data_IF_188553950453
#
_entry.id   IF_188553950453
#
_cell.length_a   1.000
_cell.length_b   1.000
_cell.length_c   1.000
_cell.angle_alpha   90.00
_cell.angle_beta   90.00
_cell.angle_gamma   90.00
#
_symmetry.space_group_name_H-M   'P 1'
#
loop_
_entity.id
_entity.type
_entity.pdbx_description
1 polymer ?
#
# COMPACT_ATOMS: atom_id res chain seq x y z
N UNK A 1 -8.92 16.99 2.02
CA UNK A 1 -9.39 15.53 1.71
C UNK A 1 -8.81 15.53 0.43
N UNK A 2 -7.30 14.90 -0.12
CA UNK A 2 -6.74 14.25 -1.75
C UNK A 2 -7.89 13.86 -2.39
N UNK A 3 -8.79 14.62 -3.24
CA UNK A 3 -9.87 13.66 -4.09
C UNK A 3 -9.51 12.74 -5.05
N UNK A 4 -8.84 11.61 -4.24
CA UNK A 4 -8.49 10.77 -4.56
C UNK A 4 -9.10 9.47 -5.28
N UNK A 5 -10.77 9.23 -4.93
CA UNK A 5 -12.02 8.52 -5.43
C UNK A 5 -11.43 7.95 -6.50
N UNK A 6 -11.00 8.95 -7.97
CA UNK A 6 -11.34 8.39 -8.84
C UNK A 6 -9.75 7.91 -9.94
N UNK A 7 -9.25 7.69 -8.69
CA UNK A 7 -7.39 7.38 -9.11
C UNK A 7 -7.02 5.95 -9.02
N UNK A 8 -6.54 5.20 -9.94
CA UNK A 8 -6.12 3.90 -10.21
C UNK A 8 -4.91 3.19 -8.73
N UNK A 9 -5.31 2.30 -7.86
CA UNK A 9 -4.53 1.83 -6.90
C UNK A 9 -3.25 2.09 -6.53
N UNK A 10 -2.46 3.10 -7.41
CA UNK A 10 -1.09 3.35 -6.88
C UNK A 10 0.12 2.27 -7.55
N UNK A 11 -1.06 1.63 -7.93
CA UNK A 11 0.31 0.20 -8.09
C UNK A 11 0.56 0.13 -9.58
N UNK A 12 0.51 0.94 -10.43
CA UNK A 12 1.17 1.79 -11.77
C UNK A 12 2.42 2.04 -11.82
N UNK A 13 3.69 1.50 -11.41
CA UNK A 13 4.79 2.01 -12.05
C UNK A 13 4.93 2.09 -12.91
N UNK A 14 5.63 3.34 -13.39
CA UNK A 14 6.21 3.93 -14.38
C UNK A 14 7.25 5.19 -14.45
N UNK A 15 8.23 5.18 -13.53
CA UNK A 15 9.28 6.06 -13.73
C UNK A 15 9.73 7.17 -14.85
N UNK A 16 9.12 6.53 -15.98
CA UNK A 16 9.51 7.22 -17.18
C UNK A 16 8.94 8.48 -16.87
N UNK A 17 7.80 8.25 -16.99
CA UNK A 17 6.46 9.26 -16.50
C UNK A 17 6.81 10.65 -15.89
N UNK A 18 7.18 9.95 -14.61
CA UNK A 18 7.43 10.76 -13.55
C UNK A 18 8.67 11.68 -14.14
N UNK A 19 9.69 11.15 -14.44
CA UNK A 19 11.00 11.94 -15.23
C UNK A 19 10.34 12.88 -15.90
N UNK A 20 9.50 12.37 -17.17
CA UNK A 20 9.31 13.01 -18.31
C UNK A 20 8.56 14.41 -17.33
N UNK A 21 7.43 14.29 -16.88
CA UNK A 21 6.70 15.41 -15.82
C UNK A 21 8.11 16.50 -15.12
N UNK A 22 9.13 16.00 -15.03
CA UNK A 22 10.08 16.66 -13.86
C UNK A 22 10.52 17.70 -15.37
N UNK A 23 11.22 16.67 -16.22
CA UNK A 23 11.59 17.52 -17.42
C UNK A 23 10.88 18.84 -18.13
N UNK A 24 10.02 18.42 -18.76
CA UNK A 24 8.71 19.24 -19.15
C UNK A 24 8.26 20.15 -18.58
N UNK A 25 8.99 20.57 -16.35
CA UNK A 25 8.03 21.33 -16.18
C UNK A 25 8.28 22.66 -16.02
N UNK A 26 9.73 22.82 -16.82
CA UNK A 26 10.02 23.98 -16.87
C UNK A 26 9.70 25.07 -18.14
N UNK A 27 9.26 24.00 -19.17
CA UNK A 27 8.58 24.56 -20.43
C UNK A 27 7.23 24.70 -20.53
N UNK A 28 6.63 24.21 -19.29
CA UNK A 28 5.33 23.83 -18.94
C UNK A 28 4.17 25.12 -19.16
N UNK A 29 3.88 25.80 -20.00
CA UNK A 29 2.27 26.39 -20.57
C UNK A 29 1.08 26.09 -19.45
N UNK A 30 0.44 27.22 -18.94
CA UNK A 30 -0.71 27.06 -18.69
C UNK A 30 -1.93 27.69 -19.14
N UNK A 31 -3.24 27.33 -19.86
CA UNK A 31 -4.07 27.76 -20.67
C UNK A 31 -5.08 28.43 -19.86
N UNK A 32 -6.00 28.75 -20.32
CA UNK A 32 -7.16 29.08 -19.44
C UNK A 32 -7.94 28.06 -19.26
N UNK A 33 -8.30 26.94 -20.08
CA UNK A 33 -8.31 25.57 -20.15
C UNK A 33 -7.86 24.85 -18.56
N UNK A 34 -6.85 24.75 -18.32
CA UNK A 34 -6.22 24.47 -16.79
C UNK A 34 -6.91 24.79 -15.96
N UNK A 35 -7.28 25.63 -15.57
CA UNK A 35 -8.07 26.35 -14.31
C UNK A 35 -9.66 25.78 -13.72
N UNK A 36 -9.76 25.61 -12.51
CA UNK A 36 -11.33 25.79 -11.88
C UNK A 36 -11.93 27.11 -11.71
N UNK A 37 -13.25 27.05 -11.61
CA UNK A 37 -13.83 28.37 -10.87
C UNK A 37 -13.34 27.90 -9.03
N UNK A 38 -13.21 29.06 -8.69
CA UNK A 38 -13.41 28.84 -7.18
C UNK A 38 -14.97 29.52 -6.43
N UNK A 39 -15.64 28.24 -6.52
CA UNK A 39 -17.14 28.53 -5.85
C UNK A 39 -17.19 27.16 -4.43
N UNK A 40 -18.10 28.41 -3.75
CA UNK A 40 -18.51 27.64 -2.36
C UNK A 40 -19.94 27.45 -2.67
N UNK A 41 -20.65 26.32 -2.38
CA UNK A 41 -22.49 26.11 -2.28
C UNK A 41 -22.44 26.68 -3.68
N UNK A 42 -22.14 26.42 -4.93
CA UNK A 42 -22.85 26.58 -5.97
C UNK A 42 -22.15 27.86 -6.48
N UNK A 43 -22.31 29.38 -5.56
CA UNK A 43 -21.76 30.11 -5.61
C UNK A 43 -20.43 30.70 -6.57
N UNK A 44 -20.22 31.05 -7.79
CA UNK A 44 -19.47 31.65 -8.69
C UNK A 44 -17.94 32.64 -7.92
N UNK A 45 -17.25 32.69 -7.13
CA UNK A 45 -16.51 33.43 -6.38
C UNK A 45 -15.33 34.40 -7.51
N UNK A 46 -14.95 33.19 -8.23
CA UNK A 46 -13.30 33.69 -9.12
C UNK A 46 -13.94 32.84 -10.24
N UNK A 47 -13.94 33.19 -11.51
CA UNK A 47 -14.25 32.61 -12.64
C UNK A 47 -12.38 31.97 -13.52
N UNK A 48 -12.85 30.77 -14.10
CA UNK A 48 -11.81 30.44 -14.69
C UNK A 48 -10.96 31.60 -15.30
N UNK A 49 -11.61 32.45 -16.07
CA UNK A 49 -10.67 33.50 -17.06
C UNK A 49 -9.88 34.38 -15.66
N UNK A 50 -10.94 34.60 -14.82
CA UNK A 50 -10.00 35.66 -14.09
C UNK A 50 -9.20 34.73 -12.92
N UNK A 51 -8.69 33.27 -12.71
CA UNK A 51 -7.39 32.80 -12.29
C UNK A 51 -6.97 32.63 -13.22
N UNK A 52 -7.30 32.57 -14.62
CA UNK A 52 -6.23 32.49 -15.86
C UNK A 52 -5.08 34.22 -15.57
N UNK A 53 -6.36 34.81 -15.40
CA UNK A 53 -5.63 36.23 -15.35
C UNK A 53 -4.51 36.52 -14.38
N UNK A 54 -5.00 35.85 -13.11
CA UNK A 54 -4.23 35.71 -11.68
C UNK A 54 -2.97 35.76 -12.16
N UNK A 55 -2.98 34.21 -12.84
CA UNK A 55 -1.30 33.59 -12.83
C UNK A 55 -1.03 34.29 -14.29
N UNK A 56 -1.45 35.15 -15.35
CA UNK A 56 -0.81 35.76 -16.05
C UNK A 56 -0.01 36.81 -15.58
N UNK A 57 -0.39 37.27 -14.43
CA UNK A 57 0.50 38.36 -13.81
C UNK A 57 1.87 37.95 -13.77
N UNK A 58 2.09 36.60 -13.50
CA UNK A 58 3.66 36.36 -12.82
C UNK A 58 4.13 35.35 -13.69
N UNK A 59 3.89 35.35 -14.99
CA UNK A 59 3.96 34.03 -16.59
C UNK A 59 5.36 34.69 -16.57
N UNK A 60 6.25 35.62 -16.24
CA UNK A 60 7.67 35.56 -16.05
C UNK A 60 8.08 34.40 -15.47
N UNK A 61 7.72 34.24 -14.33
CA UNK A 61 8.47 32.51 -13.73
C UNK A 61 7.81 31.51 -14.62
N UNK A 62 8.42 30.22 -14.49
CA UNK A 62 8.23 29.17 -15.01
C UNK A 62 7.00 28.31 -14.31
N UNK A 63 6.61 27.69 -14.37
CA UNK A 63 5.37 26.77 -13.49
C UNK A 63 6.51 25.81 -12.95
N UNK A 64 5.55 26.17 -11.43
CA UNK A 64 6.49 25.56 -10.21
C UNK A 64 6.12 26.33 -8.72
N UNK A 65 6.55 25.66 -7.88
CA UNK A 65 6.29 26.48 -6.42
C UNK A 65 5.95 27.82 -6.31
N UNK A 66 6.67 28.82 -6.69
CA UNK A 66 6.79 30.61 -6.76
C UNK A 66 6.13 30.82 -7.47
N UNK A 67 5.74 29.96 -8.95
CA UNK A 67 4.64 31.10 -9.59
C UNK A 67 3.36 30.85 -8.84
N UNK A 68 2.63 29.14 -8.14
CA UNK A 68 2.03 29.16 -7.57
C UNK A 68 1.63 29.74 -6.47
N UNK A 69 2.54 30.05 -5.54
CA UNK A 69 3.07 30.66 -4.21
C UNK A 69 2.37 32.21 -4.22
N UNK A 70 2.54 32.94 -5.43
CA UNK A 70 2.39 34.07 -6.15
C UNK A 70 0.54 34.02 -6.16
N UNK A 71 0.84 33.14 -7.36
CA UNK A 71 -0.47 33.22 -7.61
C UNK A 71 -1.77 32.89 -6.60
N UNK A 72 -1.58 32.26 -5.43
CA UNK A 72 -2.24 31.29 -4.42
C UNK A 72 -2.93 33.22 -3.89
N UNK A 73 -1.72 34.31 -3.21
CA UNK A 73 -1.79 35.44 -2.98
C UNK A 73 -2.92 36.44 -3.95
N UNK A 74 -2.45 36.43 -5.20
CA UNK A 74 -3.32 37.24 -5.74
C UNK A 74 -4.74 36.98 -5.73
N UNK A 75 -5.14 35.38 -5.35
CA UNK A 75 -6.10 35.07 -5.77
C UNK A 75 -7.05 35.27 -4.51
N UNK A 76 -5.93 35.61 -3.31
CA UNK A 76 -6.73 35.60 -1.82
C UNK A 76 -7.17 37.35 -1.91
N UNK A 77 -6.32 37.78 -2.09
CA UNK A 77 -6.78 39.17 -2.71
C UNK A 77 -7.94 39.73 -3.50
N UNK A 78 -7.85 38.83 -5.05
CA UNK A 78 -9.37 38.95 -5.73
C UNK A 78 -10.43 38.48 -5.00
N UNK A 79 -10.22 37.34 -4.35
CA UNK A 79 -11.08 36.68 -3.19
C UNK A 79 -12.19 38.16 -2.48
N UNK A 80 -11.46 38.41 -1.56
CA UNK A 80 -11.27 39.45 -0.76
C UNK A 80 -11.82 41.24 -1.25
N UNK A 81 -11.24 40.92 -2.25
CA UNK A 81 -12.32 42.40 -3.12
C UNK A 81 -13.47 41.95 -4.07
N UNK A 82 -13.93 40.53 -4.27
CA UNK A 82 -14.93 39.84 -4.41
C UNK A 82 -16.05 40.30 -3.33
N UNK A 83 -15.49 39.43 -2.33
CA UNK A 83 -15.94 39.69 -1.16
C UNK A 83 -16.84 41.31 -0.85
N UNK A 84 -15.80 41.87 -0.58
CA UNK A 84 -16.03 43.79 -0.42
C UNK A 84 -17.15 43.89 -1.60
N UNK A 85 -17.14 43.45 -2.74
CA UNK A 85 -18.11 43.90 -3.89
C UNK A 85 -19.20 43.56 -3.26
N UNK A 86 -19.29 42.45 -3.24
CA UNK A 86 -20.95 41.43 -2.51
C UNK A 86 -21.47 41.84 -1.23
N UNK A 87 -20.66 42.62 -0.40
CA UNK A 87 -21.28 43.52 1.26
C UNK A 87 -22.17 44.32 0.38
N UNK A 88 -21.96 45.01 -0.74
CA UNK A 88 -22.65 46.44 -1.12
C UNK A 88 -24.05 45.68 -2.12
N UNK A 89 -24.53 44.43 -2.06
CA UNK A 89 -25.71 43.69 -2.45
C UNK A 89 -26.36 44.06 -1.43
N UNK A 90 -27.89 44.49 -1.25
CA UNK A 90 -28.80 44.78 -0.36
C UNK A 90 -29.48 43.57 0.15
N UNK A 91 -29.78 42.08 -1.07
CA UNK A 91 -30.13 41.06 -0.29
C UNK A 91 -29.28 40.69 0.39
N UNK A 92 -27.60 40.58 0.45
CA UNK A 92 -26.99 39.85 0.87
C UNK A 92 -27.30 41.07 2.47
N UNK A 93 -27.02 41.86 2.49
CA UNK A 93 -27.38 43.08 4.16
C UNK A 93 -28.80 42.24 4.60
N UNK A 94 -29.56 42.34 3.63
CA UNK A 94 -31.15 41.73 4.35
C UNK A 94 -30.90 40.60 4.82
N UNK A 95 -30.16 39.61 4.51
CA UNK A 95 -30.16 37.88 4.82
C UNK A 95 -29.15 38.04 5.89
N UNK A 96 -28.13 39.00 6.11
CA UNK A 96 -27.46 39.64 7.49
C UNK A 96 -27.71 39.68 8.17
N UNK A 97 -28.55 40.56 8.47
CA UNK A 97 -29.50 41.36 9.46
C UNK A 97 -30.65 40.35 9.82
N UNK A 98 -31.35 39.37 8.95
CA UNK A 98 -32.12 38.74 9.56
C UNK A 98 -31.70 37.64 10.42
N UNK A 99 -30.86 37.31 10.37
CA UNK A 99 -30.17 36.51 10.92
C UNK A 99 -30.57 36.11 12.61
N UNK A 100 -31.13 35.15 13.14
CA UNK A 100 -31.24 35.08 14.49
C UNK A 100 -29.80 34.87 15.87
N UNK A 101 -30.60 35.03 17.08
CA UNK A 101 -29.30 35.16 17.88
C UNK A 101 -28.33 34.36 17.59
N UNK A 102 -28.89 32.56 17.99
CA UNK A 102 -27.87 31.56 17.84
C UNK A 102 -26.92 31.71 16.65
N UNK A 103 -27.60 31.89 15.28
CA UNK A 103 -26.81 32.10 13.70
C UNK A 103 -26.26 33.44 14.20
N UNK A 104 -26.37 34.64 14.73
CA UNK A 104 -25.30 35.73 15.19
C UNK A 104 -24.03 34.98 16.03
N UNK A 105 -24.25 34.33 17.15
CA UNK A 105 -23.20 34.08 18.09
C UNK A 105 -22.50 33.02 16.96
N UNK A 106 -23.02 31.71 16.32
CA UNK A 106 -22.43 30.95 14.98
C UNK A 106 -21.17 31.60 14.35
N UNK A 107 -21.87 32.85 13.68
CA UNK A 107 -21.11 33.62 12.70
C UNK A 107 -20.06 34.91 13.08
N UNK A 108 -20.70 35.54 14.11
CA UNK A 108 -19.80 36.63 14.48
C UNK A 108 -18.85 36.70 15.58
N UNK A 109 -19.30 35.33 16.73
CA UNK A 109 -19.06 35.28 18.41
C UNK A 109 -20.19 36.09 18.92
N UNK A 110 -20.75 37.27 18.77
CA UNK A 110 -21.56 37.84 19.33
C UNK A 110 -22.91 38.09 18.46
N UNK A 111 -23.67 38.98 19.34
CA UNK A 111 -25.14 39.72 18.82
C UNK A 111 -24.39 40.77 18.31
N UNK A 112 -24.90 41.14 17.35
CA UNK A 112 -24.78 42.61 16.56
C UNK A 112 -25.85 43.50 16.05
N UNK A 113 -25.54 44.99 16.18
CA UNK A 113 -26.86 45.85 16.36
C UNK A 113 -26.18 47.16 15.12
N UNK A 114 -25.96 46.43 14.15
CA UNK A 114 -25.57 47.65 13.72
C UNK A 114 -26.17 48.80 13.31
N UNK A 115 -25.79 50.28 12.98
CA UNK A 115 -26.18 51.77 13.86
C UNK A 115 -26.20 52.69 12.51
N UNK A 116 -25.09 52.39 11.26
CA UNK A 116 -25.21 52.96 10.19
C UNK A 116 -24.70 52.13 8.93
N UNK A 117 -24.97 53.13 7.59
CA UNK A 117 -24.59 51.92 6.65
C UNK A 117 -23.10 51.32 6.75
N UNK A 118 -21.96 51.95 7.45
CA UNK A 118 -20.71 51.42 6.84
C UNK A 118 -20.64 50.34 8.15
N UNK A 119 -21.15 50.27 9.27
CA UNK A 119 -21.44 48.99 10.38
C UNK A 119 -22.27 48.46 9.59
N UNK A 120 -22.81 48.18 8.62
CA UNK A 120 -23.83 47.49 8.12
C UNK A 120 -23.06 46.35 6.91
N UNK A 121 -22.15 47.18 6.35
CA UNK A 121 -21.17 46.97 5.56
C UNK A 121 -19.94 45.93 6.26
N UNK A 122 -19.84 46.68 7.11
CA UNK A 122 -18.20 46.05 7.80
C UNK A 122 -19.08 44.52 8.54
N UNK A 123 -20.39 44.54 8.77
CA UNK A 123 -20.96 43.02 9.15
C UNK A 123 -21.21 42.35 8.34
N UNK A 124 -21.71 42.83 6.85
CA UNK A 124 -21.67 41.50 5.36
C UNK A 124 -20.79 41.48 5.35
N UNK A 125 -19.64 41.95 5.33
CA UNK A 125 -18.32 41.54 5.41
C UNK A 125 -17.89 40.42 6.30
N UNK A 126 -17.72 40.51 7.23
CA UNK A 126 -17.71 39.52 8.36
C UNK A 126 -18.54 38.28 8.14
N UNK A 127 -19.70 38.55 7.76
CA UNK A 127 -20.67 37.26 7.40
C UNK A 127 -20.22 36.50 6.33
N UNK A 128 -19.98 37.78 5.23
CA UNK A 128 -19.10 36.70 4.42
C UNK A 128 -18.37 36.27 3.95
N UNK A 129 -17.28 36.64 5.15
CA UNK A 129 -15.99 35.93 4.68
C UNK A 129 -16.18 34.65 5.50
N UNK A 130 -17.10 34.89 6.80
CA UNK A 130 -17.66 33.39 7.27
C UNK A 130 -17.93 31.99 6.51
N UNK A 131 -19.52 32.27 5.49
CA UNK A 131 -20.22 31.87 4.65
C UNK A 131 -19.14 31.24 3.98
N UNK A 132 -18.11 32.28 3.30
CA UNK A 132 -16.99 31.64 1.87
C UNK A 132 -16.04 30.98 2.54
N UNK A 133 -15.88 31.07 3.79
CA UNK A 133 -14.16 30.45 3.98
C UNK A 133 -14.07 29.17 3.80
N UNK A 134 -14.48 28.73 3.04
CA UNK A 134 -13.91 27.12 2.37
C UNK A 134 -13.28 27.14 1.12
N UNK A 135 -13.63 28.77 0.71
CA UNK A 135 -12.99 29.72 -0.91
C UNK A 135 -11.58 29.12 -0.61
N UNK A 136 -11.01 30.13 0.53
CA UNK A 136 -9.61 30.24 0.96
C UNK A 136 -9.09 28.61 0.99
N UNK A 137 -9.40 27.68 1.53
CA UNK A 137 -8.52 26.47 1.38
C UNK A 137 -8.87 25.89 0.09
N UNK A 138 -9.51 26.61 -0.82
CA UNK A 138 -9.50 25.91 -1.79
C UNK A 138 -8.34 26.44 -2.71
N UNK A 139 -7.83 27.91 -2.43
CA UNK A 139 -6.78 28.77 -3.32
C UNK A 139 -5.93 27.83 -2.42
N UNK A 140 -5.42 27.49 -1.29
CA UNK A 140 -4.16 26.82 -0.65
C UNK A 140 -4.10 25.89 -1.03
N UNK A 141 -4.80 24.89 -1.20
CA UNK A 141 -5.11 23.42 -1.73
C UNK A 141 -4.36 23.50 -3.08
N UNK A 142 -4.75 24.73 -3.81
CA UNK A 142 -4.35 24.52 -5.54
C UNK A 142 -5.70 23.83 -5.87
N UNK A 143 -6.60 23.56 -5.48
CA UNK A 143 -7.57 22.75 -6.29
C UNK A 143 -8.47 23.73 -7.47
N UNK A 144 -7.68 24.41 -7.84
CA UNK A 144 -8.00 25.58 -8.65
C UNK A 144 -7.06 25.38 -9.70
N UNK A 145 -6.58 23.69 -10.18
CA UNK A 145 -5.55 23.44 -10.89
C UNK A 145 -6.43 22.13 -11.20
N UNK A 146 -6.16 22.38 -12.78
CA UNK A 146 -6.80 20.52 -13.43
C UNK A 146 -5.36 19.87 -13.75
N UNK A 147 -4.88 19.26 -12.59
CA UNK A 147 -3.39 18.98 -12.70
C UNK A 147 -3.62 17.30 -13.45
N UNK A 148 -4.72 17.05 -13.53
CA UNK A 148 -5.37 15.83 -14.53
C UNK A 148 -5.15 16.19 -15.66
N UNK A 149 -5.78 17.61 -16.15
CA UNK A 149 -5.40 17.75 -17.62
C UNK A 149 -4.19 17.90 -18.45
N UNK A 150 -3.83 19.24 -17.08
CA UNK A 150 -2.02 19.39 -17.06
C UNK A 150 -1.22 17.88 -17.53
N UNK A 151 -1.63 17.11 -16.44
CA UNK A 151 -0.49 15.84 -16.74
C UNK A 151 -0.72 15.01 -18.32
N UNK A 152 -2.15 14.68 -18.43
CA UNK A 152 -2.74 14.11 -20.13
C UNK A 152 -1.76 15.01 -21.42
N UNK A 153 -1.95 16.40 -21.21
CA UNK A 153 -0.99 16.77 -21.90
C UNK A 153 -0.15 17.04 -22.03
N UNK A 154 1.29 17.18 -20.66
CA UNK A 154 2.54 16.52 -20.57
C UNK A 154 2.65 15.22 -20.97
N UNK A 155 2.20 14.16 -20.95
CA UNK A 155 2.38 12.58 -21.15
C UNK A 155 1.80 12.07 -22.50
N UNK A 156 1.29 13.18 -23.28
CA UNK A 156 0.25 12.58 -24.31
C UNK A 156 -0.80 11.45 -23.74
N UNK A 157 -1.25 10.92 -22.78
CA UNK A 157 -1.70 10.35 -22.08
C UNK A 157 -3.49 10.57 -22.22
N UNK A 158 -4.45 9.43 -22.54
CA UNK A 158 -5.74 9.43 -21.41
C UNK A 158 -6.07 9.28 -20.38
N UNK A 159 -5.51 9.22 -19.71
CA UNK A 159 -5.71 9.18 -18.30
C UNK A 159 -4.03 9.24 -17.69
N UNK A 160 -4.47 9.55 -16.24
CA UNK A 160 -2.73 10.16 -15.50
C UNK A 160 -3.60 8.77 -14.30
N UNK A 161 -2.70 7.74 -13.92
CA UNK A 161 -1.97 7.31 -12.44
C UNK A 161 -2.40 8.08 -11.46
N UNK A 162 -2.74 7.73 -10.00
CA UNK A 162 -3.29 8.34 -9.09
C UNK A 162 -1.32 8.94 -8.12
N UNK A 163 -0.41 8.03 -8.55
CA UNK A 163 0.97 8.41 -8.41
C UNK A 163 1.44 10.03 -9.19
N UNK A 164 1.18 9.86 -10.41
CA UNK A 164 1.47 10.65 -11.70
C UNK A 164 0.78 12.10 -11.43
N UNK A 165 -0.61 11.66 -10.83
CA UNK A 165 -1.15 13.00 -10.37
C UNK A 165 -0.50 13.69 -9.24
N UNK A 166 0.41 13.06 -8.10
CA UNK A 166 0.80 13.36 -7.05
C UNK A 166 2.12 13.86 -7.02
N UNK A 167 2.74 13.33 -7.80
CA UNK A 167 4.00 13.64 -7.93
C UNK A 167 3.55 15.13 -8.72
N UNK A 168 2.90 15.32 -10.10
CA UNK A 168 2.90 16.24 -11.28
C UNK A 168 2.32 17.55 -9.85
N UNK A 169 1.51 17.24 -8.93
CA UNK A 169 0.95 18.05 -7.96
C UNK A 169 2.10 18.92 -6.69
N UNK A 170 2.99 17.87 -6.39
CA UNK A 170 4.55 18.03 -5.59
C UNK A 170 5.48 19.23 -6.73
N UNK A 171 5.36 18.77 -7.80
CA UNK A 171 6.16 19.50 -9.08
C UNK A 171 5.91 20.75 -8.56
N UNK A 172 4.43 21.00 -9.11
CA UNK A 172 4.10 22.60 -9.20
C UNK A 172 3.50 23.50 -8.20
N UNK A 173 3.77 22.56 -6.78
CA UNK A 173 2.78 23.51 -5.59
C UNK A 173 3.93 23.62 -4.66
N UNK A 174 4.84 22.51 -4.46
CA UNK A 174 5.86 22.09 -3.71
C UNK A 174 5.26 22.10 -2.68
N UNK A 175 4.18 21.94 -2.29
CA UNK A 175 3.91 21.04 -1.42
C UNK A 175 4.21 20.17 -0.94
N UNK A 176 4.10 19.25 0.36
CA UNK A 176 4.95 18.15 0.77
C UNK A 176 5.35 18.80 2.48
N UNK A 177 5.74 17.61 3.45
CA UNK A 177 6.31 17.52 5.17
C UNK A 177 7.29 17.93 5.20
N UNK A 178 7.15 19.26 4.62
CA UNK A 178 8.82 20.04 5.23
C UNK A 178 9.22 20.64 6.82
N UNK A 179 8.44 19.58 7.71
CA UNK A 179 8.91 20.01 8.94
C UNK A 179 9.38 18.63 9.77
N UNK A 180 9.21 17.10 8.79
CA UNK A 180 9.61 16.00 9.12
C UNK A 180 11.03 16.10 8.92
N UNK A 181 11.56 15.45 10.00
CA UNK A 181 13.40 15.56 10.26
C UNK A 181 14.18 13.95 9.83
N UNK A 182 13.08 12.75 9.81
CA UNK A 182 13.28 11.30 9.51
C UNK A 182 12.14 10.96 9.14
N UNK A 183 12.57 9.71 8.18
CA UNK A 183 11.60 8.86 7.49
C UNK A 183 12.24 7.67 7.42
N UNK A 184 11.15 6.85 7.99
CA UNK A 184 11.72 5.10 8.14
C UNK A 184 10.99 4.64 6.86
N UNK A 185 11.23 3.77 6.25
CA UNK A 185 10.61 2.82 5.29
C UNK A 185 11.36 1.31 5.92
N UNK A 186 10.20 0.76 5.98
CA UNK A 186 10.28 -0.55 6.75
C UNK A 186 10.37 -1.47 5.11
N UNK A 187 10.66 -2.67 4.71
CA UNK A 187 10.82 -3.35 3.89
C UNK A 187 10.99 -2.83 2.04
N UNK A 188 11.84 -1.63 2.12
CA UNK A 188 11.95 -0.99 1.26
C UNK A 188 11.78 -2.26 -0.64
N UNK A 189 12.06 -2.73 -0.38
CA UNK A 189 11.98 -3.54 -1.29
C UNK A 189 10.52 -3.91 -2.26
N UNK A 190 9.98 -3.83 -1.79
CA UNK A 190 8.23 -3.94 -1.99
C UNK A 190 8.05 -2.87 -2.36
N UNK A 191 8.71 -1.50 -2.59
CA UNK A 191 8.24 -0.62 -2.95
C UNK A 191 9.21 -0.07 -4.55
N UNK A 192 7.86 0.08 -5.38
CA UNK A 192 8.35 0.83 -6.71
C UNK A 192 8.91 2.41 -6.96
N UNK A 193 9.66 2.47 -7.87
CA UNK A 193 10.53 3.19 -8.46
C UNK A 193 9.42 4.47 -8.09
N UNK A 194 8.23 4.16 -8.60
CA UNK A 194 7.30 5.65 -8.49
C UNK A 194 6.90 5.92 -7.29
N UNK A 195 6.25 4.66 -6.18
CA UNK A 195 6.10 5.54 -5.11
C UNK A 195 7.93 5.72 -4.15
N UNK A 196 8.70 5.39 -4.40
CA UNK A 196 9.48 6.51 -3.68
C UNK A 196 10.30 7.38 -4.43
N UNK A 197 9.80 7.73 -5.71
CA UNK A 197 10.15 9.30 -6.04
C UNK A 197 9.37 9.44 -6.04
N UNK A 198 7.57 9.33 -5.23
CA UNK A 198 7.01 10.52 -4.69
C UNK A 198 7.09 10.75 -3.57
N UNK A 199 8.13 9.71 -2.94
CA UNK A 199 7.71 9.84 -0.77
C UNK A 199 9.00 10.63 -0.83
N UNK A 200 10.27 10.22 -2.06
CA UNK A 200 11.20 11.50 -1.64
C UNK A 200 11.01 13.15 -2.05
N UNK A 201 10.13 13.18 -2.71
CA UNK A 201 9.66 14.46 -2.79
C UNK A 201 8.37 14.90 -1.67
N UNK A 202 8.23 14.53 -1.81
CA UNK A 202 6.92 14.55 -0.53
C UNK A 202 7.73 15.00 0.96
N UNK A 203 8.83 14.00 0.98
CA UNK A 203 9.59 14.47 1.87
C UNK A 203 10.90 14.70 2.13
N UNK A 204 10.98 16.15 0.85
CA UNK A 204 12.74 16.51 0.52
C UNK A 204 13.53 17.01 1.55
N UNK A 205 13.53 17.01 2.40
CA UNK A 205 14.03 17.71 3.83
C UNK A 205 14.62 16.59 4.78
N UNK A 206 13.75 15.71 4.65
CA UNK A 206 13.87 14.38 5.50
C UNK A 206 15.00 13.60 5.32
N UNK A 207 15.70 13.18 6.43
CA UNK A 207 16.90 11.95 6.15
C UNK A 207 16.28 10.37 6.46
N UNK A 208 16.40 9.70 5.27
CA UNK A 208 15.66 7.97 5.07
C UNK A 208 16.77 6.94 5.79
N UNK A 209 16.21 6.53 6.39
CA UNK A 209 16.43 5.11 6.80
C UNK A 209 15.68 4.08 6.16
N UNK A 210 16.04 3.79 5.22
CA UNK A 210 15.87 2.58 4.29
C UNK A 210 16.11 0.98 4.83
N UNK A 211 15.58 0.22 5.21
CA UNK A 211 15.51 -1.55 5.46
C UNK A 211 14.46 -2.11 5.02
N UNK A 212 15.32 -3.38 4.75
CA UNK A 212 15.30 -4.35 3.82
C UNK A 212 15.75 -5.16 3.44
N UNK A 213 15.61 -6.15 2.58
CA UNK A 213 16.28 -6.94 2.03
C UNK A 213 15.98 -7.73 0.78
N UNK A 214 16.86 -7.48 -0.56
CA UNK A 214 16.55 -7.36 -1.85
C UNK A 214 16.44 -8.67 -2.13
N UNK A 215 16.58 -9.78 -1.46
CA UNK A 215 16.45 -11.22 -1.52
C UNK A 215 15.20 -11.89 -1.25
N UNK A 216 14.17 -11.12 -0.70
CA UNK A 216 12.92 -11.18 -0.26
C UNK A 216 12.13 -10.25 -0.96
N UNK A 217 12.51 -9.66 -2.19
CA UNK A 217 11.82 -8.98 -3.51
C UNK A 217 11.02 -9.99 -3.85
N UNK A 218 9.63 -10.45 -3.40
CA UNK A 218 9.01 -11.07 -4.27
C UNK A 218 8.21 -10.79 -5.36
N UNK A 219 7.93 -9.61 -5.37
CA UNK A 219 6.84 -8.86 -7.07
C UNK A 219 8.40 -8.71 -7.70
N UNK A 220 7.76 -8.06 -8.77
CA UNK A 220 8.45 -8.32 -10.40
C UNK A 220 8.77 -7.03 -10.61
N UNK A 221 7.49 -6.07 -10.30
CA UNK A 221 7.80 -4.67 -10.65
C UNK A 221 8.23 -3.65 -9.47
N UNK A 222 9.44 -3.96 -8.28
CA UNK A 222 9.49 -3.34 -7.69
C UNK A 222 11.07 -2.76 -7.21
N UNK A 223 11.21 -1.85 -7.16
CA UNK A 223 12.19 -1.25 -6.93
C UNK A 223 13.50 -1.85 -6.35
N UNK A 224 15.00 -2.22 -7.11
CA UNK A 224 16.02 -2.68 -7.03
C UNK A 224 16.96 -1.88 -6.05
N UNK A 225 17.89 -2.27 -5.15
CA UNK A 225 18.54 -1.42 -4.24
C UNK A 225 19.43 -0.22 -5.05
N UNK A 226 19.92 -0.76 -6.26
CA UNK A 226 20.20 0.18 -7.03
C UNK A 226 19.80 1.37 -7.70
N UNK A 227 18.50 0.86 -8.46
CA UNK A 227 17.50 2.07 -8.54
C UNK A 227 16.90 2.97 -7.33
N UNK A 228 16.77 2.14 -6.31
CA UNK A 228 16.78 3.01 -4.72
C UNK A 228 17.65 3.91 -4.49
N UNK A 229 19.38 3.85 -4.81
CA UNK A 229 20.12 4.57 -4.09
C UNK A 229 20.41 5.67 -5.58
N UNK A 230 20.25 5.68 -6.80
CA UNK A 230 19.65 6.49 -8.04
C UNK A 230 18.99 7.67 -7.47
N UNK A 231 17.58 6.82 -6.64
CA UNK A 231 16.29 8.05 -6.78
C UNK A 231 17.02 8.61 -5.93
N UNK A 232 17.89 8.49 -4.20
CA UNK A 232 17.34 8.74 -3.02
C UNK A 232 18.87 10.04 -3.47
N UNK A 233 20.12 9.34 -4.52
CA UNK A 233 21.42 10.18 -4.96
C UNK A 233 20.38 11.68 -5.86
N UNK A 234 19.59 11.36 -6.45
CA UNK A 234 19.08 12.57 -7.75
C UNK A 234 17.85 13.50 -6.77
N UNK A 235 17.64 12.86 -5.12
CA UNK A 235 16.72 13.64 -4.98
C UNK A 235 17.20 14.70 -3.50
N UNK A 236 18.57 13.84 -3.13
CA UNK A 236 19.13 14.34 -1.85
C UNK A 236 20.80 14.69 -2.46
N UNK A 237 21.18 14.55 -3.39
CA UNK A 237 22.57 14.70 -3.32
C UNK A 237 23.73 13.56 -4.14
N UNK A 238 24.89 14.08 -4.35
CA UNK A 238 25.94 13.20 -4.41
C UNK A 238 26.31 12.66 -3.09
N UNK A 239 26.67 11.79 -2.93
CA UNK A 239 27.08 10.87 -1.29
C UNK A 239 26.13 11.02 -0.48
N UNK A 240 25.08 10.97 -0.45
CA UNK A 240 24.03 11.27 0.15
C UNK A 240 23.19 9.85 0.75
N UNK A 241 23.77 8.74 -0.31
CA UNK A 241 23.31 7.34 0.10
C UNK A 241 24.33 6.55 0.54
N UNK A 242 24.11 5.90 1.69
CA UNK A 242 25.36 5.25 2.14
C UNK A 242 25.00 3.47 2.72
N UNK A 243 25.22 2.27 2.58
CA UNK A 243 24.82 0.72 2.51
C UNK A 243 25.62 0.32 3.78
N UNK A 244 24.66 0.16 4.65
CA UNK A 244 24.96 -1.05 5.88
C UNK A 244 24.63 -2.49 5.83
N UNK A 245 25.35 -3.37 5.68
CA UNK A 245 24.90 -4.76 5.21
C UNK A 245 25.02 -5.29 7.19
N UNK A 246 23.99 -6.20 7.42
CA UNK A 246 23.42 -6.91 8.34
C UNK A 246 23.56 -8.27 8.18
N UNK A 247 25.18 -8.79 8.36
CA UNK A 247 25.12 -10.41 8.27
C UNK A 247 25.16 -11.64 9.23
N UNK A 248 24.09 -11.18 10.40
CA UNK A 248 24.81 -12.09 11.49
C UNK A 248 22.52 -12.48 11.69
N UNK A 249 22.55 -13.64 11.38
CA UNK A 249 21.35 -14.22 11.77
C UNK A 249 20.74 -14.36 13.37
N UNK A 250 20.04 -13.96 14.11
CA UNK A 250 19.68 -13.97 15.35
C UNK A 250 18.63 -15.07 15.62
N UNK A 251 17.86 -14.56 14.39
CA UNK A 251 16.04 -15.07 14.05
C UNK A 251 16.38 -17.04 13.94
N UNK A 252 17.14 -17.59 12.91
CA UNK A 252 17.02 -18.98 12.68
C UNK A 252 18.39 -19.93 12.94
N UNK A 253 18.12 -20.71 12.71
CA UNK A 253 19.54 -22.13 13.60
C UNK A 253 19.71 -21.72 12.56
N UNK A 254 21.47 -22.48 12.74
CA UNK A 254 22.36 -22.49 11.52
C UNK A 254 22.10 -23.20 10.30
N UNK A 255 21.68 -24.54 10.58
CA UNK A 255 20.71 -25.60 9.33
C UNK A 255 20.18 -24.57 9.08
N UNK A 256 18.77 -23.89 9.05
CA UNK A 256 18.03 -23.29 8.62
C UNK A 256 18.46 -22.43 7.72
N UNK A 257 19.43 -21.40 8.31
CA UNK A 257 20.52 -20.31 7.45
C UNK A 257 21.37 -21.07 6.66
N UNK A 258 22.13 -21.73 6.47
CA UNK A 258 22.27 -22.39 5.26
C UNK A 258 22.01 -22.42 4.35
N UNK A 259 20.24 -23.61 4.65
CA UNK A 259 19.24 -23.44 4.06
C UNK A 259 19.12 -22.43 2.78
N UNK A 260 18.59 -21.59 3.22
CA UNK A 260 17.92 -20.05 2.78
C UNK A 260 18.97 -19.13 2.21
N UNK A 261 20.01 -19.67 2.47
CA UNK A 261 21.52 -19.07 2.47
C UNK A 261 22.26 -19.50 0.79
N UNK A 262 22.02 -20.80 0.78
CA UNK A 262 22.50 -21.89 -0.59
C UNK A 262 21.43 -21.07 -1.41
N UNK A 263 20.79 -20.34 -1.25
CA UNK A 263 19.81 -19.61 -2.65
C UNK A 263 20.17 -18.45 -3.40
N UNK A 264 21.12 -18.10 -2.65
CA UNK A 264 22.30 -16.72 -2.74
C UNK A 264 23.40 -17.28 -3.43
N UNK A 265 23.96 -15.96 -3.90
CA UNK A 265 25.07 -15.85 -4.39
C UNK A 265 25.89 -16.81 -3.98
N UNK A 266 27.19 -17.23 -4.25
CA UNK A 266 28.23 -17.67 -3.67
C UNK A 266 29.15 -16.66 -2.14
N UNK A 267 29.13 -15.04 -2.97
CA UNK A 267 29.13 -14.09 -2.42
C UNK A 267 29.12 -13.63 -1.44
N UNK A 268 27.25 -13.79 -1.26
CA UNK A 268 26.43 -13.50 -0.09
C UNK A 268 26.62 -14.62 1.02
N UNK A 269 26.68 -16.29 0.52
CA UNK A 269 26.10 -16.68 1.01
C UNK A 269 27.45 -17.51 2.02
N UNK A 270 28.64 -16.03 2.24
CA UNK A 270 30.14 -16.87 2.79
C UNK A 270 29.85 -15.47 4.09
N UNK A 271 28.84 -15.09 3.87
CA UNK A 271 28.93 -13.70 4.70
C UNK A 271 27.88 -13.86 5.70
N UNK A 272 27.12 -14.62 5.63
CA UNK A 272 25.51 -15.06 6.77
C UNK A 272 26.49 -15.74 7.98
N UNK A 273 26.27 -15.99 8.94
CA UNK A 273 26.29 -16.71 10.22
C UNK A 273 25.34 -16.83 10.97
N UNK A 274 24.92 -17.67 11.46
CA UNK A 274 23.93 -17.74 12.74
C UNK A 274 24.89 -17.83 14.16
N UNK A 275 24.10 -17.17 14.93
CA UNK A 275 24.69 -17.05 16.58
C UNK A 275 23.12 -17.90 17.26
N UNK A 276 22.68 -18.91 16.37
CA UNK A 276 21.29 -19.34 17.33
C UNK A 276 22.13 -20.95 17.27
N UNK A 277 21.61 -21.53 18.25
CA UNK A 277 22.14 -23.02 18.84
C UNK A 277 21.89 -24.35 17.43
N UNK A 278 22.63 -25.34 17.06
CA UNK A 278 22.28 -26.33 15.97
C UNK A 278 20.60 -26.91 16.38
N UNK A 279 19.92 -26.59 15.59
CA UNK A 279 18.67 -27.59 16.01
C UNK A 279 18.25 -27.93 15.28
N UNK A 280 17.18 -28.60 14.83
CA UNK A 280 16.92 -29.96 13.68
C UNK A 280 17.16 -29.37 12.12
N UNK A 281 17.64 -30.76 11.85
CA UNK A 281 17.80 -30.32 9.79
C UNK A 281 17.01 -29.92 9.64
N UNK A 282 16.84 -29.13 7.89
CA UNK A 282 15.69 -29.23 7.59
C UNK A 282 15.25 -30.39 7.05
N UNK A 283 14.05 -31.01 6.56
CA UNK A 283 13.50 -32.12 5.81
C UNK A 283 12.76 -32.19 4.47
N UNK A 284 12.67 -32.62 3.60
CA UNK A 284 12.45 -33.35 2.52
C UNK A 284 11.63 -34.08 1.90
N UNK A 285 10.66 -33.80 1.51
CA UNK A 285 9.68 -34.70 0.78
C UNK A 285 9.00 -34.70 -0.60
N UNK A 286 9.74 -35.47 -1.56
CA UNK A 286 9.76 -35.38 -2.85
C UNK A 286 8.65 -36.55 -3.12
N UNK A 287 7.47 -36.21 -3.37
CA UNK A 287 6.96 -37.64 -3.76
C UNK A 287 6.33 -37.77 -5.32
N UNK A 288 6.58 -38.20 -5.65
CA UNK A 288 6.85 -38.87 -7.42
C UNK A 288 5.88 -39.84 -7.70
N UNK A 289 5.10 -40.09 -8.38
CA UNK A 289 4.51 -40.90 -8.57
C UNK A 289 4.27 -41.54 -10.33
N UNK A 290 3.64 -42.59 -10.56
CA UNK A 290 3.75 -43.15 -11.56
C UNK A 290 2.56 -42.25 -12.50
N UNK A 291 1.22 -41.94 -11.88
CA UNK A 291 0.28 -41.02 -12.64
C UNK A 291 0.10 -39.63 -11.90
N UNK A 292 -0.94 -38.85 -11.76
CA UNK A 292 -0.53 -37.89 -11.10
C UNK A 292 -1.87 -38.06 -10.20
N UNK A 293 -2.62 -39.11 -10.01
CA UNK A 293 -3.71 -38.59 -9.11
C UNK A 293 -3.14 -39.67 -8.08
N UNK A 294 -2.43 -40.46 -8.10
CA UNK A 294 -1.32 -41.33 -6.68
C UNK A 294 -0.26 -40.33 -6.59
N UNK A 295 0.39 -39.78 -7.27
CA UNK A 295 1.20 -38.38 -6.63
C UNK A 295 0.42 -37.66 -5.91
N UNK A 296 -0.84 -37.21 -6.38
CA UNK A 296 -1.66 -35.88 -5.67
C UNK A 296 -2.40 -37.06 -3.96
N UNK A 297 -2.53 -38.00 -3.99
CA UNK A 297 -3.21 -38.52 -3.18
C UNK A 297 -1.71 -38.44 -1.66
N UNK A 298 -0.97 -39.69 -2.65
CA UNK A 298 0.29 -39.71 -1.55
C UNK A 298 0.90 -37.86 -0.79
N UNK A 299 1.17 -36.84 -1.80
CA UNK A 299 1.64 -35.77 -1.60
C UNK A 299 0.22 -35.42 -0.53
N UNK A 300 -0.68 -35.78 -0.03
CA UNK A 300 -2.09 -35.17 0.58
C UNK A 300 -1.73 -35.95 1.98
N UNK A 301 -0.97 -37.26 1.70
CA UNK A 301 -1.16 -38.02 2.71
C UNK A 301 0.24 -37.66 3.49
N UNK A 302 1.35 -37.27 2.60
CA UNK A 302 2.56 -36.50 3.58
C UNK A 302 1.60 -35.42 3.75
N UNK A 303 1.51 -34.23 3.49
CA UNK A 303 0.69 -33.05 4.03
C UNK A 303 0.05 -33.16 5.52
N UNK A 304 -0.99 -33.99 5.04
CA UNK A 304 -1.91 -34.81 6.37
C UNK A 304 -0.66 -35.23 7.98
N UNK A 305 0.34 -35.98 7.81
CA UNK A 305 1.31 -36.49 8.38
C UNK A 305 2.22 -35.52 9.47
N UNK A 306 2.47 -34.82 8.20
CA UNK A 306 3.09 -33.04 8.86
C UNK A 306 2.21 -32.10 9.54
N UNK A 307 1.24 -32.34 9.32
CA UNK A 307 0.43 -31.50 9.83
C UNK A 307 -0.43 -32.00 11.37
N UNK A 308 -0.26 -33.40 11.57
CA UNK A 308 -0.32 -34.13 12.90
C UNK A 308 0.56 -33.77 13.69
N UNK A 309 2.13 -33.90 13.00
CA UNK A 309 3.02 -34.03 13.65
C UNK A 309 3.38 -32.08 14.47
N UNK A 310 3.00 -31.13 13.76
CA UNK A 310 3.05 -29.87 14.09
C UNK A 310 2.06 -29.67 14.47
N UNK A 311 0.80 -30.38 15.17
CA UNK A 311 -0.53 -30.09 16.20
C UNK A 311 -0.16 -30.72 17.54
N UNK A 312 0.83 -31.79 17.48
CA UNK A 312 1.53 -32.20 18.87
C UNK A 312 2.74 -31.39 19.04
N UNK A 313 3.48 -30.28 18.38
CA UNK A 313 4.06 -29.10 18.54
C UNK A 313 3.68 -28.32 20.02
N UNK A 314 4.37 -28.30 20.57
CA UNK A 314 4.12 -26.76 21.45
C UNK A 314 4.47 -25.72 21.06
N UNK A 315 4.30 -25.33 20.04
CA UNK A 315 4.41 -23.73 19.10
C UNK A 315 3.80 -23.70 18.17
N UNK A 316 4.14 -22.60 17.07
CA UNK A 316 3.25 -22.34 15.95
C UNK A 316 4.11 -22.63 14.43
N UNK A 317 3.15 -23.10 13.85
CA UNK A 317 3.18 -24.04 12.70
C UNK A 317 2.86 -23.43 11.55
N UNK A 318 3.62 -22.78 10.48
CA UNK A 318 2.88 -22.09 9.04
C UNK A 318 3.09 -23.21 7.91
N UNK A 319 1.62 -23.45 7.45
CA UNK A 319 2.18 -24.19 6.26
C UNK A 319 2.07 -22.73 5.26
N UNK A 320 3.25 -22.82 4.20
CA UNK A 320 3.12 -21.52 3.26
C UNK A 320 2.84 -22.03 1.94
N UNK A 321 2.29 -21.69 1.24
CA UNK A 321 1.97 -22.07 -0.04
C UNK A 321 2.34 -20.25 -1.09
N UNK A 322 2.51 -21.05 -2.14
CA UNK A 322 2.68 -19.36 -3.19
C UNK A 322 1.67 -18.66 -3.30
N UNK A 323 0.27 -19.32 -3.12
CA UNK A 323 -1.18 -17.79 -3.95
C UNK A 323 -1.75 -18.33 -3.10
N UNK A 324 -2.81 -17.17 -2.92
CA UNK A 324 -4.35 -17.72 -2.13
C UNK A 324 -4.95 -18.60 -2.64
N UNK A 325 -5.01 -18.70 -3.90
CA UNK A 325 -5.98 -20.11 -4.91
C UNK A 325 -5.33 -21.03 -4.36
N UNK A 326 -4.44 -21.71 -4.11
CA UNK A 326 -3.78 -22.97 -4.00
C UNK A 326 -4.00 -22.83 -2.00
N UNK A 327 -3.82 -22.19 -0.90
CA UNK A 327 -4.30 -22.12 0.24
C UNK A 327 -5.54 -22.51 0.11
N UNK A 328 -6.61 -21.91 -0.42
CA UNK A 328 -8.14 -22.33 -0.39
C UNK A 328 -8.13 -23.98 -0.77
N UNK A 329 -7.39 -24.43 -1.71
CA UNK A 329 -7.11 -25.95 -2.61
C UNK A 329 -6.86 -26.49 -1.64
N UNK A 330 -5.61 -26.31 -1.08
CA UNK A 330 -5.07 -27.38 -0.06
C UNK A 330 -5.71 -27.13 1.64
N UNK A 331 -6.72 -26.13 1.73
CA UNK A 331 -7.45 -26.43 3.08
C UNK A 331 -8.25 -27.28 2.86
N UNK A 332 -9.36 -27.18 2.01
CA UNK A 332 -10.20 -28.14 1.29
C UNK A 332 -10.20 -29.78 1.38
N UNK A 333 -8.77 -29.79 0.60
CA UNK A 333 -8.22 -31.64 0.55
C UNK A 333 -7.80 -31.29 2.38
N UNK A 334 -7.78 -30.77 3.10
CA UNK A 334 -7.09 -31.38 4.36
C UNK A 334 -8.25 -31.82 4.92
N UNK A 335 -8.93 -30.73 4.90
CA UNK A 335 -10.85 -30.98 5.74
C UNK A 335 -10.96 -32.42 5.25
N UNK A 336 -10.98 -32.93 3.68
CA UNK A 336 -11.74 -34.01 3.40
C UNK A 336 -11.05 -35.07 4.26
N UNK A 337 -9.97 -34.77 4.03
CA UNK A 337 -9.23 -36.27 4.83
C UNK A 337 -8.82 -36.29 6.12
N UNK A 338 -9.41 -34.97 6.72
CA UNK A 338 -9.68 -35.21 8.43
C UNK A 338 -10.72 -36.04 8.20
N UNK A 339 -11.49 -35.43 8.30
CA UNK A 339 -13.25 -35.88 7.64
C UNK A 339 -13.04 -37.63 7.61
N UNK A 340 -12.43 -38.23 6.66
CA UNK A 340 -12.89 -39.46 6.26
C UNK A 340 -12.31 -40.10 7.39
N UNK A 341 -10.97 -39.81 8.27
CA UNK A 341 -10.36 -40.65 9.32
C UNK A 341 -11.06 -40.59 11.03
N UNK A 342 -11.94 -39.62 10.75
CA UNK A 342 -13.01 -40.01 12.15
C UNK A 342 -14.02 -40.62 12.60
N UNK A 343 -14.22 -40.91 11.54
CA UNK A 343 -15.49 -42.45 11.48
C UNK A 343 -14.98 -43.79 11.90
N UNK A 344 -14.47 -43.94 13.06
CA UNK A 344 -14.09 -45.08 14.24
C UNK A 344 -15.06 -45.26 15.10
N UNK A 345 -16.49 -45.76 15.09
CA UNK A 345 -17.04 -46.60 16.40
C UNK A 345 -18.39 -45.28 16.72
N UNK A 346 -19.69 -45.13 15.93
CA UNK A 346 -21.04 -45.45 16.78
C UNK A 346 -21.92 -46.29 15.47
N UNK A 347 -22.18 -47.36 16.20
CA UNK A 347 -23.18 -48.11 16.09
C UNK A 347 -25.03 -47.32 15.85
N UNK A 348 -25.35 -47.97 14.86
CA UNK A 348 -27.05 -47.97 14.98
C UNK A 348 -27.49 -46.55 16.13
N UNK A 349 -28.51 -45.86 15.30
CA UNK A 349 -30.19 -45.89 15.35
C UNK A 349 -30.61 -44.91 14.06
N UNK A 350 -31.45 -45.85 13.53
CA UNK A 350 -32.71 -44.92 12.70
C UNK A 350 -33.60 -43.84 13.19
N UNK A 351 -33.77 -43.23 12.37
CA UNK A 351 -35.16 -43.06 12.20
C UNK A 351 -35.46 -41.50 11.56
N UNK A 352 -36.20 -41.65 10.33
CA UNK A 352 -36.81 -40.01 9.72
C UNK A 352 -37.20 -39.01 9.98
N UNK A 353 -37.03 -37.37 8.78
CA UNK A 353 -38.20 -37.40 8.73
C UNK A 353 -38.14 -36.40 7.88
N UNK A 354 -38.85 -35.89 6.22
CA UNK A 354 -38.39 -35.09 5.67
C UNK A 354 -39.22 -33.45 6.28
N UNK A 355 -38.55 -32.57 5.58
CA UNK A 355 -39.51 -30.97 5.92
C UNK A 355 -38.50 -30.29 4.74
N UNK A 356 -38.82 -30.29 3.63
CA UNK A 356 -38.54 -28.97 2.68
C UNK A 356 -38.88 -27.39 3.20
N UNK A 357 -37.93 -26.66 2.90
CA UNK A 357 -38.33 -25.02 3.30
C UNK A 357 -36.87 -24.33 2.72
N UNK A 358 -36.82 -23.29 1.51
CA UNK A 358 -35.73 -22.68 0.64
C UNK A 358 -36.44 -21.34 1.78
N UNK A 359 -35.22 -21.09 2.04
CA UNK A 359 -34.71 -19.52 2.76
C UNK A 359 -33.82 -18.86 2.48
N UNK A 360 -33.24 -17.79 1.80
CA UNK A 360 -32.08 -17.14 2.12
C UNK A 360 -31.60 -16.87 3.12
N UNK A 361 -30.43 -16.37 3.37
CA UNK A 361 -29.89 -15.21 4.11
C UNK A 361 -28.35 -15.30 4.03
N UNK A 362 -27.92 -14.38 4.41
CA UNK A 362 -26.20 -13.37 4.44
C UNK A 362 -25.69 -13.82 5.55
N UNK A 363 -24.14 -14.25 4.92
CA UNK A 363 -23.29 -14.24 6.30
C UNK A 363 -22.03 -15.35 6.07
N UNK A 364 -21.30 -15.50 5.48
CA UNK A 364 -20.31 -16.42 4.85
C UNK A 364 -19.62 -16.42 6.72
N UNK A 365 -20.47 -17.04 7.56
CA UNK A 365 -19.64 -17.57 8.48
C UNK A 365 -18.64 -18.31 8.26
N UNK A 366 -17.49 -18.15 8.48
CA UNK A 366 -16.34 -19.69 8.80
C UNK A 366 -16.40 -20.46 9.75
N UNK A 367 -17.35 -21.70 8.99
CA UNK A 367 -17.54 -22.77 9.66
C UNK A 367 -16.26 -23.56 10.37
N UNK A 368 -16.14 -23.33 11.71
CA UNK A 368 -14.71 -24.28 12.04
C UNK A 368 -14.79 -25.66 11.91
N UNK A 369 -14.27 -26.63 11.15
CA UNK A 369 -14.34 -27.87 11.15
C UNK A 369 -12.74 -28.31 11.63
N UNK A 370 -13.01 -29.63 11.94
CA UNK A 370 -12.19 -29.78 13.01
C UNK A 370 -10.91 -30.39 12.45
N UNK A 371 -10.10 -29.98 11.54
CA UNK A 371 -8.73 -30.04 10.91
C UNK A 371 -7.54 -29.56 11.64
N UNK A 372 -7.74 -29.20 12.88
CA UNK A 372 -6.78 -28.20 13.59
C UNK A 372 -5.80 -27.39 12.93
N UNK A 373 -6.65 -27.14 11.60
CA UNK A 373 -5.15 -25.94 11.04
C UNK A 373 -6.58 -24.65 10.72
N UNK A 374 -5.73 -23.40 10.79
CA UNK A 374 -6.20 -22.17 10.62
C UNK A 374 -5.70 -21.64 9.68
N UNK A 375 -6.77 -21.31 8.75
CA UNK A 375 -6.05 -20.54 7.32
C UNK A 375 -6.41 -19.07 7.94
N UNK A 376 -5.48 -18.67 7.37
CA UNK A 376 -5.18 -16.62 8.06
C UNK A 376 -5.28 -15.69 6.69
N UNK A 377 -6.06 -14.92 7.26
CA UNK A 377 -6.08 -13.75 6.16
C UNK A 377 -5.76 -12.58 6.71
N UNK A 378 -5.84 -11.61 6.44
CA UNK A 378 -5.14 -10.56 6.04
C UNK A 378 -5.62 -9.54 7.35
N UNK A 379 -6.51 -10.42 7.89
CA UNK A 379 -7.52 -9.52 8.99
C UNK A 379 -7.58 -10.03 10.08
N UNK A 380 -6.75 -11.64 10.23
CA UNK A 380 -6.81 -12.56 11.35
C UNK A 380 -5.48 -11.54 12.21
N UNK A 381 -5.07 -12.45 13.50
CA UNK A 381 -4.39 -12.06 14.44
C UNK A 381 -3.38 -13.77 13.98
N UNK A 382 -2.52 -13.37 14.26
CA UNK A 382 -1.65 -14.90 14.85
C UNK A 382 -1.53 -15.73 16.23
N UNK A 383 -2.24 -16.89 15.88
CA UNK A 383 -2.24 -17.46 17.18
C UNK A 383 -0.93 -18.02 17.82
N UNK A 384 -1.16 -17.79 19.56
CA UNK A 384 0.46 -18.31 19.86
C UNK A 384 0.69 -19.43 20.07
N UNK A 385 0.21 -20.61 19.43
CA UNK A 385 0.22 -21.88 19.02
C UNK A 385 -0.51 -22.84 18.07
N UNK A 386 -0.15 -23.44 17.51
CA UNK A 386 -1.20 -24.43 16.64
C UNK A 386 -0.70 -24.45 14.89
N UNK A 387 -1.36 -25.28 14.23
CA UNK A 387 -0.85 -24.65 12.71
C UNK A 387 -1.73 -24.28 11.87
N UNK A 388 -0.99 -22.72 11.59
CA UNK A 388 -1.78 -22.00 10.18
C UNK A 388 -1.69 -22.27 9.16
N UNK A 389 -2.29 -21.77 7.83
CA UNK A 389 -2.21 -21.87 6.57
C UNK A 389 -2.40 -20.97 5.55
N UNK A 390 -1.32 -20.55 4.93
CA UNK A 390 -1.15 -19.18 4.46
C UNK A 390 -0.43 -18.72 3.30
N UNK A 391 -0.59 -17.77 2.15
CA UNK A 391 0.24 -17.59 1.05
C UNK A 391 1.25 -16.62 1.26
N UNK A 392 2.29 -16.89 0.93
CA UNK A 392 3.71 -16.14 0.91
C UNK A 392 3.52 -14.54 1.27
N UNK A 393 2.54 -14.16 0.36
CA UNK A 393 2.45 -13.08 0.62
C UNK A 393 2.01 -12.06 2.24
N UNK A 394 1.51 -13.08 2.65
CA UNK A 394 0.70 -13.09 4.20
C UNK A 394 1.80 -13.28 5.46
N UNK A 395 2.80 -14.54 4.63
CA UNK A 395 3.86 -15.15 5.78
C UNK A 395 5.15 -14.32 5.58
N UNK A 396 5.11 -13.32 4.89
CA UNK A 396 6.48 -12.24 4.46
C UNK A 396 6.04 -11.46 5.88
N UNK A 397 7.11 -10.89 6.77
CA UNK A 397 7.14 -9.99 7.85
C UNK A 397 6.62 -10.44 8.97
N UNK A 398 6.20 -12.45 9.09
CA UNK A 398 5.83 -12.66 10.21
C UNK A 398 7.20 -13.89 10.75
N UNK A 399 6.94 -14.29 11.61
CA UNK A 399 7.81 -15.21 12.20
C UNK A 399 7.37 -16.92 12.83
N UNK A 400 7.94 -17.77 11.98
CA UNK A 400 7.13 -18.62 13.28
C UNK A 400 8.25 -19.74 13.30
N UNK A 401 8.04 -20.88 14.67
CA UNK A 401 8.47 -21.68 15.03
C UNK A 401 8.80 -22.48 13.97
N UNK A 402 8.29 -23.25 13.42
CA UNK A 402 8.42 -24.44 12.41
C UNK A 402 7.46 -23.65 10.90
N UNK A 403 8.14 -24.09 10.00
CA UNK A 403 7.20 -23.93 8.45
C UNK A 403 7.75 -24.93 7.71
N UNK A 404 6.73 -25.29 7.21
CA UNK A 404 6.24 -26.29 6.04
C UNK A 404 5.95 -25.55 4.70
N UNK A 405 7.22 -25.70 3.59
CA UNK A 405 6.64 -25.29 2.38
C UNK A 405 6.25 -26.02 1.43
N UNK A 406 5.10 -25.84 0.93
CA UNK A 406 4.28 -26.98 0.69
C UNK A 406 4.29 -26.27 -1.19
N UNK A 407 4.26 -27.52 -2.00
CA UNK A 407 4.10 -27.26 -3.26
C UNK A 407 5.56 -26.58 -4.33
N UNK A 408 7.08 -27.63 -3.65
CA UNK A 408 8.65 -27.36 -3.41
C UNK A 408 8.93 -28.02 -5.25
N UNK A 409 7.79 -28.02 -6.03
CA UNK A 409 8.02 -28.48 -7.37
C UNK A 409 8.14 -27.47 -8.19
N UNK A 410 9.37 -28.35 -9.64
CA UNK A 410 9.47 -27.09 -10.56
C UNK A 410 8.34 -26.42 -10.93
N UNK A 411 7.62 -26.68 -10.91
CA UNK A 411 6.15 -25.81 -11.79
C UNK A 411 6.03 -24.65 -10.77
N UNK A 412 5.90 -24.94 -9.68
CA UNK A 412 5.73 -23.74 -8.91
C UNK A 412 6.82 -23.02 -8.23
N UNK A 413 8.04 -23.25 -8.10
CA UNK A 413 9.68 -22.96 -8.11
C UNK A 413 10.70 -23.45 -9.10
N UNK A 414 10.36 -21.94 -10.47
CA UNK A 414 10.82 -22.30 -11.32
C UNK A 414 12.72 -21.86 -11.02
N UNK A 415 13.58 -22.17 -12.14
CA UNK A 415 15.36 -21.64 -11.92
C UNK A 415 14.91 -20.12 -12.11
N UNK A 416 14.53 -19.56 -11.72
CA UNK A 416 14.16 -18.41 -12.23
C UNK A 416 14.32 -17.11 -10.98
N UNK A 417 14.99 -16.01 -10.93
CA UNK A 417 15.08 -15.35 -9.76
C UNK A 417 13.72 -14.90 -8.83
N UNK A 418 13.43 -14.85 -9.21
CA UNK A 418 11.66 -14.31 -8.34
C UNK A 418 11.29 -15.81 -7.58
N UNK A 419 10.97 -16.78 -8.20
CA UNK A 419 10.92 -18.28 -7.77
C UNK A 419 11.87 -18.61 -6.24
N UNK A 420 13.22 -18.29 -7.06
CA UNK A 420 14.32 -18.34 -5.53
C UNK A 420 14.33 -17.24 -4.32
N UNK A 421 13.58 -15.65 -4.91
CA UNK A 421 13.52 -14.88 -3.60
C UNK A 421 12.61 -15.58 -3.28
N UNK A 422 10.94 -16.32 -3.70
CA UNK A 422 9.70 -16.65 -2.87
C UNK A 422 10.46 -17.86 -2.08
N UNK A 423 10.91 -18.66 -2.62
CA UNK A 423 11.56 -19.74 -1.93
C UNK A 423 12.55 -19.36 -0.66
N UNK A 424 12.98 -18.65 -0.72
CA UNK A 424 14.23 -17.75 0.34
C UNK A 424 12.83 -16.98 1.26
N UNK A 425 12.08 -16.20 0.53
CA UNK A 425 11.76 -15.79 1.61
C UNK A 425 10.88 -17.04 2.62
N UNK A 426 9.93 -17.89 2.01
CA UNK A 426 9.13 -18.81 3.12
C UNK A 426 10.36 -19.37 3.63
N UNK A 427 11.43 -20.23 3.34
CA UNK A 427 12.18 -20.92 4.11
C UNK A 427 12.80 -19.73 5.38
N UNK A 428 12.79 -18.42 5.13
CA UNK A 428 13.69 -17.38 6.34
C UNK A 428 12.54 -17.26 7.09
N UNK A 429 11.07 -17.51 7.17
CA UNK A 429 10.21 -17.54 8.41
C UNK A 429 10.03 -18.52 9.14
N UNK A 430 11.05 -19.44 9.60
CA UNK A 430 11.38 -20.53 10.57
C UNK A 430 12.24 -20.17 11.35
N UNK A 431 12.13 -20.64 12.80
CA UNK A 431 12.97 -20.18 13.38
C UNK A 431 13.71 -21.27 13.91
N UNK A 432 12.92 -22.36 14.01
CA UNK A 432 13.12 -24.17 14.44
C UNK A 432 13.30 -25.34 13.78
N UNK A 433 12.37 -25.28 12.72
CA UNK A 433 12.38 -26.19 11.97
C UNK A 433 11.97 -25.98 10.74
N UNK A 434 11.71 -26.43 9.44
CA UNK A 434 11.99 -26.82 8.20
C UNK A 434 11.59 -27.56 7.57
N UNK A 435 10.36 -28.02 6.82
CA UNK A 435 9.73 -29.30 6.16
C UNK A 435 9.81 -28.30 4.88
N UNK A 436 9.94 -29.27 3.75
CA UNK A 436 10.00 -29.02 2.00
C UNK A 436 9.30 -30.00 1.29
N UNK A 437 8.45 -29.56 1.13
CA UNK A 437 6.94 -30.98 0.41
C UNK A 437 6.90 -30.34 -1.25
N UNK A 438 7.18 -31.41 -2.07
CA UNK A 438 6.81 -31.36 -3.52
C UNK A 438 6.14 -32.54 -3.79
N UNK A 439 4.76 -31.91 -4.60
CA UNK A 439 4.47 -32.67 -5.75
C UNK A 439 4.90 -33.11 -6.85
N UNK A 440 5.83 -34.47 -7.32
CA UNK A 440 6.29 -34.21 -8.39
C UNK A 440 7.83 -33.97 -7.97
N UNK A 441 8.86 -34.31 -8.72
CA UNK A 441 9.95 -33.46 -8.81
C UNK A 441 10.45 -32.27 -8.25
N UNK A 442 11.41 -32.35 -7.12
CA UNK A 442 11.60 -30.97 -6.15
C UNK A 442 12.26 -30.10 -7.21
N UNK A 443 12.71 -28.98 -7.06
CA UNK A 443 12.47 -27.97 -7.72
C UNK A 443 14.23 -27.66 -7.60
N UNK A 444 15.08 -27.81 -9.10
CA UNK A 444 16.35 -27.83 -9.00
C UNK A 444 17.22 -26.98 -8.32
N UNK A 445 16.30 -25.79 -7.61
CA UNK A 445 16.87 -24.30 -7.07
C UNK A 445 17.54 -25.60 -5.65
N UNK A 446 17.15 -26.63 -4.89
CA UNK A 446 16.81 -27.14 -3.72
C UNK A 446 18.10 -28.61 -4.59
N UNK A 447 17.99 -28.82 -5.38
CA UNK A 447 18.58 -30.04 -6.55
C UNK A 447 20.10 -30.20 -5.59
N UNK A 448 20.93 -29.32 -5.08
CA UNK A 448 22.11 -29.75 -4.32
C UNK A 448 22.23 -29.80 -3.20
N UNK A 449 21.26 -29.60 -2.12
CA UNK A 449 21.01 -30.06 -1.01
C UNK A 449 19.86 -31.48 -0.59
N UNK A 450 19.68 -31.84 -1.73
CA UNK A 450 18.74 -33.04 -1.69
C UNK A 450 20.36 -33.97 -1.78
#
# INVERSE_FOLDING_TARGET
>A
ALGLADHASGAHNNPNSLKKLEEQLATLELYEDDFKAISVEGTTLIKPAQVASSVAKFSQFPVGPRLIALAKDELHTRLERRLGQMAHNDEIQEEMLSLDVEQQLEVFGRTISPSDEEEVLARTREFLNWRFASAHEVIESASWLRIDRIGMRMLNASALSGAECVYLRLLITGAGEKNVKFVMIDEVQDYTETQLMVLGKYFSRAHFLLLGDSNQAIWEDTATFEQIEKIFTATHGEGAVSTCKLLTSYRSSPEITALFTSLLSEEERGQTSSVQRGGKKPEFFEVVADDKDAERAEYLQTMKSLVEQAQAFDGLTAIVCTEKSRVRWLAKQLEGLFAEGGNGTADGATDGVAGNGAAQANGAAQAKLNTGVKVLTSHDSLPAKGVVLLDLALAKGLEFDQVIVADAQEEVYKADGISRRRLYTALSRAMHHVMVVSQGKMTPLLSKLL
#
